data_IF_202733940014
#
_entry.id   IF_202733940014
#
_cell.length_a   1.000
_cell.length_b   1.000
_cell.length_c   1.000
_cell.angle_alpha   90.00
_cell.angle_beta   90.00
_cell.angle_gamma   90.00
#
_symmetry.space_group_name_H-M   'P 1'
#
loop_
_entity.id
_entity.type
_entity.pdbx_description
1 polymer ?
#
# COMPACT_ATOMS: atom_id res chain seq x y z
N UNK A 1 11.65 -14.42 8.96
CA UNK A 1 11.96 -13.21 8.28
C UNK A 1 11.77 -11.85 8.59
N UNK A 2 13.17 -11.43 9.05
CA UNK A 2 13.78 -10.34 9.67
C UNK A 2 14.30 -8.61 8.98
N UNK A 3 14.90 -9.02 7.90
CA UNK A 3 15.18 -8.31 6.88
C UNK A 3 14.05 -7.43 6.30
N UNK A 4 13.64 -6.31 5.48
CA UNK A 4 13.01 -5.28 4.61
C UNK A 4 13.48 -6.33 3.12
N UNK A 5 14.50 -6.40 2.88
CA UNK A 5 15.04 -6.73 1.42
C UNK A 5 14.29 -7.99 1.54
N UNK A 6 14.76 -9.02 2.23
CA UNK A 6 13.94 -10.35 2.29
C UNK A 6 12.81 -10.33 1.69
N UNK A 7 11.40 -9.37 2.79
CA UNK A 7 10.34 -9.70 2.69
C UNK A 7 9.89 -9.00 1.09
N UNK A 8 10.44 -7.59 0.30
CA UNK A 8 10.44 -6.48 -0.50
C UNK A 8 10.14 -7.98 -2.16
N UNK A 9 11.44 -8.83 -2.14
CA UNK A 9 11.49 -9.33 -2.62
C UNK A 9 11.15 -11.05 -2.88
N UNK A 10 10.53 -11.27 -1.79
CA UNK A 10 10.14 -12.76 -2.28
C UNK A 10 8.23 -12.44 -1.47
N UNK A 11 7.43 -11.48 -0.99
CA UNK A 11 6.26 -11.47 -0.71
C UNK A 11 5.41 -10.84 -2.05
N UNK A 12 5.83 -10.70 -2.66
CA UNK A 12 4.98 -10.61 -4.04
C UNK A 12 4.93 -11.43 -4.94
N UNK A 13 5.79 -12.96 -4.85
CA UNK A 13 6.26 -13.93 -5.70
C UNK A 13 5.72 -15.20 -5.01
N UNK A 14 6.12 -15.39 -3.32
CA UNK A 14 5.12 -16.27 -2.95
C UNK A 14 4.04 -16.17 -2.43
N UNK A 15 3.24 -14.93 -1.83
CA UNK A 15 1.96 -15.27 -1.27
C UNK A 15 1.31 -13.89 -2.18
N UNK A 16 1.54 -13.30 -2.64
CA UNK A 16 0.93 -12.46 -4.03
C UNK A 16 0.83 -13.14 -4.92
N UNK A 17 1.63 -13.87 -5.55
CA UNK A 17 1.34 -14.61 -6.87
C UNK A 17 0.05 -16.13 -6.16
N UNK A 18 -0.04 -16.15 -5.34
CA UNK A 18 -0.51 -17.59 -4.30
C UNK A 18 -2.04 -16.92 -4.30
N UNK A 19 -2.01 -15.86 -3.58
CA UNK A 19 -3.29 -14.98 -3.30
C UNK A 19 -4.24 -14.69 -4.97
N UNK A 20 -3.14 -14.03 -5.83
CA UNK A 20 -3.88 -13.60 -7.35
C UNK A 20 -4.42 -15.47 -7.70
N UNK A 21 -3.93 -16.36 -7.94
CA UNK A 21 -4.35 -17.48 -7.98
C UNK A 21 -5.52 -18.67 -7.56
N UNK A 22 -5.46 -17.58 -5.99
CA UNK A 22 -6.46 -18.52 -4.99
C UNK A 22 -6.84 -17.66 -4.22
N UNK A 23 -8.29 -16.65 -5.08
CA UNK A 23 -8.39 -15.95 -4.41
C UNK A 23 -9.31 -15.92 -2.99
N UNK A 24 -9.77 -17.34 -2.81
CA UNK A 24 -10.01 -18.17 -1.60
C UNK A 24 -9.51 -17.50 -1.04
N UNK A 25 -8.11 -17.55 -0.85
CA UNK A 25 -6.82 -17.59 0.23
C UNK A 25 -6.75 -16.41 0.85
N UNK A 26 -7.44 -15.13 0.38
CA UNK A 26 -7.37 -13.85 0.51
C UNK A 26 -6.57 -13.58 1.95
N UNK A 27 -7.90 -13.95 2.85
CA UNK A 27 -7.47 -14.36 4.30
C UNK A 27 -6.40 -14.25 4.78
N UNK A 28 -5.41 -14.43 3.89
CA UNK A 28 -3.86 -14.95 4.49
C UNK A 28 -3.30 -13.36 5.10
N UNK A 29 -3.90 -12.50 3.75
CA UNK A 29 -3.61 -11.22 3.89
C UNK A 29 -4.29 -10.76 5.20
N UNK A 30 -5.48 -10.55 5.74
CA UNK A 30 -5.99 -10.35 6.95
C UNK A 30 -5.60 -10.49 8.27
N UNK A 31 -5.22 -11.72 8.29
CA UNK A 31 -4.24 -12.20 9.46
C UNK A 31 -3.00 -11.63 9.22
N UNK A 32 -2.36 -11.63 8.30
CA UNK A 32 -1.06 -11.00 8.60
C UNK A 32 -0.62 -9.02 8.54
N UNK A 33 -1.88 -8.56 8.24
CA UNK A 33 -1.83 -6.91 8.18
C UNK A 33 -2.58 -6.49 9.85
N UNK A 34 -2.97 -7.16 11.00
CA UNK A 34 -3.41 -6.93 12.14
C UNK A 34 -2.08 -7.59 12.64
N UNK A 35 -1.27 -7.75 12.58
CA UNK A 35 -0.02 -9.24 13.33
C UNK A 35 0.81 -7.86 14.13
N UNK A 36 1.11 -8.13 15.30
CA UNK A 36 1.85 -7.56 16.20
C UNK A 36 3.45 -7.25 15.56
N UNK A 37 3.34 -8.03 14.47
CA UNK A 37 5.11 -8.29 13.55
C UNK A 37 4.82 -7.23 12.66
N UNK A 38 5.85 -6.25 12.78
CA UNK A 38 5.98 -5.11 11.41
C UNK A 38 6.25 -5.93 10.41
N UNK A 39 7.12 -7.09 10.34
CA UNK A 39 7.75 -7.88 8.69
C UNK A 39 6.22 -8.54 8.71
N UNK A 40 5.19 -9.13 9.39
CA UNK A 40 3.92 -9.78 8.85
C UNK A 40 3.39 -8.92 7.91
N UNK A 41 3.18 -7.67 8.72
CA UNK A 41 2.64 -6.00 8.56
C UNK A 41 3.01 -5.94 6.75
N UNK A 42 4.32 -5.96 6.78
CA UNK A 42 5.26 -5.36 5.53
C UNK A 42 4.81 -6.45 4.43
N UNK A 43 4.75 -7.14 5.05
CA UNK A 43 4.60 -8.91 3.98
C UNK A 43 2.89 -8.87 3.15
N UNK A 44 2.13 -8.17 3.86
CA UNK A 44 0.86 -8.05 3.77
C UNK A 44 0.24 -7.24 2.64
N UNK A 45 1.40 -6.34 2.93
CA UNK A 45 1.01 -4.59 1.81
C UNK A 45 1.94 -5.12 0.73
N UNK A 46 2.88 -5.61 0.89
CA UNK A 46 4.15 -5.61 -0.40
C UNK A 46 3.27 -6.91 -1.48
N UNK A 47 2.84 -8.10 -0.47
CA UNK A 47 2.50 -8.64 -1.77
C UNK A 47 1.53 -8.11 -2.52
N UNK A 48 0.93 -7.22 -2.39
CA UNK A 48 -0.47 -6.72 -3.02
C UNK A 48 0.22 -6.20 -3.90
N UNK A 49 1.77 -5.95 -4.91
CA UNK A 49 2.15 -6.32 -5.53
C UNK A 49 2.15 -6.49 -6.88
N UNK A 50 2.22 -7.89 -6.63
CA UNK A 50 1.54 -8.48 -7.49
C UNK A 50 0.22 -8.26 -8.02
N UNK A 51 -1.02 -7.82 -7.37
CA UNK A 51 -2.01 -8.05 -7.26
C UNK A 51 -2.57 -6.69 -8.19
N UNK A 52 -1.45 -5.40 -7.59
CA UNK A 52 -1.48 -4.13 -8.25
C UNK A 52 -1.71 -4.50 -9.86
N UNK A 53 -0.23 -5.13 -9.98
CA UNK A 53 0.31 -5.43 -11.40
C UNK A 53 -0.57 -5.98 -12.26
N UNK A 54 -1.89 -7.22 -11.52
CA UNK A 54 -3.17 -7.55 -12.52
C UNK A 54 -4.32 -6.78 -12.28
N UNK A 55 -3.91 -5.19 -12.50
CA UNK A 55 -5.54 -3.96 -11.91
C UNK A 55 -5.97 -4.36 -10.93
N UNK A 56 -5.86 -5.15 -9.96
CA UNK A 56 -6.81 -5.57 -8.92
C UNK A 56 -6.56 -4.75 -7.55
N UNK A 57 -6.35 -3.68 -7.64
CA UNK A 57 -5.61 -2.55 -6.70
C UNK A 57 -6.70 -2.07 -5.26
N UNK A 58 -7.98 -3.38 -5.35
CA UNK A 58 -8.72 -2.57 -3.82
C UNK A 58 -8.06 -3.41 -2.91
N UNK A 59 -7.42 -4.21 -3.09
CA UNK A 59 -6.72 -5.00 -1.64
C UNK A 59 -5.35 -4.07 -1.26
N UNK A 60 -4.68 -3.70 -1.87
CA UNK A 60 -3.22 -2.66 -1.43
C UNK A 60 -4.72 -1.42 -0.76
N UNK A 61 -5.34 -1.01 -1.36
CA UNK A 61 -6.31 0.12 -0.82
C UNK A 61 -7.08 -0.19 0.52
N UNK A 62 -7.78 -1.22 0.97
CA UNK A 62 -8.29 -2.24 1.70
C UNK A 62 -6.98 -2.42 2.71
N UNK A 63 -5.88 -2.76 2.65
CA UNK A 63 -4.63 -2.89 3.20
C UNK A 63 -3.99 -1.59 3.73
N UNK A 64 -4.33 -0.74 3.06
CA UNK A 64 -3.81 0.43 3.09
C UNK A 64 -4.46 1.08 4.47
N UNK A 65 -5.88 1.25 4.38
CA UNK A 65 -6.64 1.53 5.65
C UNK A 65 -6.53 1.32 6.70
N UNK A 66 -6.33 -0.16 6.90
CA UNK A 66 -5.93 -1.00 8.27
C UNK A 66 -4.98 -0.37 8.84
N UNK A 67 -3.62 0.19 8.04
CA UNK A 67 -2.21 0.60 8.66
C UNK A 67 -2.58 2.06 8.11
N UNK A 68 -3.15 2.90 8.26
CA UNK A 68 -3.37 4.64 8.79
C UNK A 68 -2.65 4.56 9.87
N UNK A 69 -2.52 4.36 10.73
CA UNK A 69 -2.28 4.22 12.42
C UNK A 69 -1.11 3.27 12.71
N UNK A 70 -0.60 2.89 11.88
CA UNK A 70 0.09 2.18 12.06
C UNK A 70 1.77 2.90 12.66
N UNK A 71 2.27 2.63 13.92
CA UNK A 71 3.56 3.11 14.62
C UNK A 71 4.96 3.20 13.92
N UNK A 72 5.24 2.04 12.85
CA UNK A 72 6.32 2.16 12.31
C UNK A 72 6.09 2.62 10.87
N UNK A 73 7.20 3.73 10.63
CA UNK A 73 7.99 4.19 9.26
C UNK A 73 8.29 3.53 8.28
N UNK A 74 8.60 2.41 8.85
CA UNK A 74 9.12 0.96 7.50
C UNK A 74 7.81 0.55 7.15
N UNK A 75 6.84 0.48 7.88
CA UNK A 75 5.45 -0.21 7.35
C UNK A 75 4.56 1.09 6.46
N UNK A 76 4.67 2.41 6.99
CA UNK A 76 4.29 3.65 5.87
C UNK A 76 5.02 3.73 4.59
N UNK A 77 6.60 3.60 4.99
CA UNK A 77 7.28 3.60 3.35
C UNK A 77 6.91 2.24 2.50
N UNK A 78 6.47 1.04 3.10
CA UNK A 78 5.96 0.08 2.47
C UNK A 78 4.41 0.34 1.95
N UNK A 79 3.56 0.54 2.25
CA UNK A 79 1.96 1.15 1.89
C UNK A 79 1.78 2.47 1.13
N UNK A 80 2.91 3.66 1.27
CA UNK A 80 2.60 4.82 0.19
C UNK A 80 3.36 3.61 -1.04
N UNK A 81 4.37 3.47 -0.99
CA UNK A 81 5.00 2.26 -2.46
C UNK A 81 4.29 1.46 -2.80
N UNK A 82 3.02 0.70 -2.66
CA UNK A 82 1.74 0.09 -2.90
C UNK A 82 0.86 0.80 -3.19
N UNK A 83 0.94 1.80 -2.56
CA UNK A 83 -0.06 2.95 -3.36
C UNK A 83 0.32 3.45 -4.74
N UNK A 84 1.69 4.08 -4.75
CA UNK A 84 2.20 4.46 -5.71
C UNK A 84 2.02 3.46 -6.89
N UNK A 85 2.22 2.45 -6.86
CA UNK A 85 1.99 1.12 -7.59
C UNK A 85 0.31 1.33 -8.39
N UNK A 86 -0.60 1.11 -7.25
CA UNK A 86 -1.69 1.11 -7.40
C UNK A 86 -2.52 2.42 -8.17
N UNK A 87 -2.04 3.11 -8.18
CA UNK A 87 -1.87 4.78 -9.05
C UNK A 87 -1.71 4.60 -10.23
N UNK A 88 -0.56 4.01 -10.25
CA UNK A 88 -0.64 4.08 -12.16
C UNK A 88 -1.22 2.90 -12.56
N UNK A 89 -2.30 2.31 -12.01
CA UNK A 89 -3.35 1.06 -12.86
C UNK A 89 -4.61 1.80 -12.44
N UNK A 90 -4.75 2.83 -11.63
CA UNK A 90 -6.22 3.56 -11.17
C UNK A 90 -5.54 4.77 -10.38
N UNK A 91 -5.43 5.94 -11.19
CA UNK A 91 -4.66 7.42 -10.26
C UNK A 91 -6.19 7.94 -9.67
N UNK A 92 -7.14 7.37 -10.57
CA UNK A 92 -8.55 8.41 -9.72
C UNK A 92 -8.96 7.37 -8.54
N UNK A 93 -9.41 6.48 -8.20
CA UNK A 93 -9.65 5.63 -7.34
C UNK A 93 -8.46 5.71 -6.14
N UNK A 94 -7.22 6.09 -6.51
CA UNK A 94 -5.94 6.14 -5.30
C UNK A 94 -5.92 7.47 -4.73
N UNK A 95 -6.60 8.54 -5.53
CA UNK A 95 -6.55 10.46 -5.05
C UNK A 95 -7.95 10.28 -4.55
N UNK A 96 -8.64 9.47 -4.59
CA UNK A 96 -10.16 9.83 -3.56
C UNK A 96 -9.45 9.06 -2.57
N UNK A 97 -8.97 8.14 -2.71
CA UNK A 97 -8.29 6.91 -1.09
C UNK A 97 -7.67 7.91 -0.24
N UNK A 98 -6.52 8.63 -1.02
CA UNK A 98 -5.90 9.29 -0.26
C UNK A 98 -6.92 10.98 0.67
N UNK A 99 -7.61 11.29 -0.34
CA UNK A 99 -8.30 12.63 -0.41
C UNK A 99 -9.25 12.17 1.10
N UNK A 100 -9.89 11.02 0.78
CA UNK A 100 -10.90 10.61 1.79
C UNK A 100 -10.17 10.71 3.61
N UNK A 101 -8.64 9.74 3.27
CA UNK A 101 -8.48 9.62 4.83
C UNK A 101 -7.40 10.70 4.83
N UNK A 102 -7.31 12.07 4.03
CA UNK A 102 -6.07 13.19 3.92
C UNK A 102 -5.71 12.89 6.02
N UNK A 103 -6.95 13.54 6.57
CA UNK A 103 -6.34 14.24 7.99
C UNK A 103 -6.12 13.28 9.02
N UNK A 104 -5.87 11.69 8.14
CA UNK A 104 -5.26 10.24 9.48
C UNK A 104 -4.19 10.11 8.85
N UNK A 105 -3.97 10.22 7.04
CA UNK A 105 -2.52 9.32 6.58
C UNK A 105 -1.09 9.88 6.76
N UNK A 106 -0.56 9.46 7.46
CA UNK A 106 1.17 9.55 7.91
C UNK A 106 1.81 10.32 6.72
N UNK A 107 2.71 11.26 7.13
CA UNK A 107 3.16 11.89 6.00
C UNK A 107 4.31 11.65 5.53
N UNK A 108 4.79 10.19 5.88
CA UNK A 108 5.94 9.44 4.93
C UNK A 108 4.95 8.57 4.33
N UNK A 109 3.71 8.14 4.82
CA UNK A 109 2.66 7.21 3.45
C UNK A 109 2.87 7.83 2.29
N UNK A 110 2.10 9.34 2.59
CA UNK A 110 2.02 10.30 1.43
C UNK A 110 2.94 10.65 0.87
N UNK A 111 4.21 11.07 1.19
CA UNK A 111 5.09 11.58 0.47
C UNK A 111 5.31 10.61 -0.50
N UNK A 112 5.62 9.27 -0.19
CA UNK A 112 5.86 8.14 -1.18
C UNK A 112 4.76 7.40 -1.67
N UNK A 113 3.32 7.74 -1.92
CA UNK A 113 2.48 7.11 -2.00
C UNK A 113 2.39 8.62 -3.69
N UNK A 114 2.69 9.55 -4.15
CA UNK A 114 2.95 11.12 -4.59
C UNK A 114 4.00 10.91 -5.11
N UNK A 115 5.07 9.97 -5.09
CA UNK A 115 6.02 10.40 -5.09
C UNK A 115 6.82 10.77 -6.77
N UNK A 116 5.72 10.12 -7.82
CA UNK A 116 5.50 9.50 -9.10
C UNK A 116 5.07 10.88 -10.24
N UNK A 117 3.87 11.65 -8.73
CA UNK A 117 3.25 12.31 -9.58
C UNK A 117 3.99 13.48 -10.07
N UNK A 118 3.09 14.46 -11.06
CA UNK A 118 3.43 15.49 -11.73
C UNK A 118 3.71 16.76 -9.99
N UNK A 119 4.89 17.39 -10.25
CA UNK A 119 5.21 18.33 -8.87
C UNK A 119 3.94 18.99 -8.74
N UNK A 120 3.35 19.78 -9.81
CA UNK A 120 1.99 20.32 -9.44
C UNK A 120 0.95 19.48 -8.68
N UNK A 121 0.98 18.58 -9.25
CA UNK A 121 -0.24 17.72 -8.37
C UNK A 121 0.26 16.99 -7.39
N UNK A 122 1.21 16.91 -6.88
CA UNK A 122 2.22 16.58 -5.77
C UNK A 122 1.79 17.68 -5.04
N UNK A 123 2.35 19.19 -5.21
CA UNK A 123 2.49 20.64 -4.35
C UNK A 123 0.89 20.42 -3.92
N UNK A 124 -0.09 19.97 -4.66
CA UNK A 124 -1.69 20.36 -4.75
C UNK A 124 -1.80 19.70 -2.62
N UNK A 125 -1.79 18.29 -3.47
CA UNK A 125 -2.02 17.47 -2.31
C UNK A 125 -1.51 17.13 -1.21
N UNK A 126 0.24 17.82 -1.39
CA UNK A 126 0.58 18.22 -0.03
C UNK A 126 -0.09 19.53 0.78
N UNK A 127 -0.63 19.81 0.21
CA UNK A 127 -1.35 21.16 1.01
C UNK A 127 -2.88 21.18 0.65
N UNK A 128 -3.40 20.29 0.39
CA UNK A 128 -4.86 19.64 0.99
C UNK A 128 -5.90 20.07 -0.27
N UNK A 129 -4.90 20.62 -1.72
CA UNK A 129 -5.93 20.92 -2.42
C UNK A 129 -6.51 20.37 -3.41
N UNK A 130 -7.61 20.44 -3.85
CA UNK A 130 -8.35 18.81 -4.35
C UNK A 130 -9.15 19.99 -5.58
N UNK A 131 -9.09 19.94 -7.09
CA UNK A 131 -9.41 20.37 -7.89
C UNK A 131 -10.51 19.16 -8.15
#
# INVERSE_FOLDING_TARGET
INNWDLVDVSAPYIIGQYVLDNPKERPILDKLVVSKDMWQRRIAIVSTLTLNRAGKIKETLRLSQNLLNDTEDLTHKAVGWMLREAWKQDASTVEMFIKKHYDRIPRTMLRYAIERMDEVRRKRILNDIWL
#
